data_IF_186741983706
#
_entry.id   IF_186741983706
#
_cell.length_a   1.000
_cell.length_b   1.000
_cell.length_c   1.000
_cell.angle_alpha   90.00
_cell.angle_beta   90.00
_cell.angle_gamma   90.00
#
_symmetry.space_group_name_H-M   'P 1'
#
loop_
_entity.id
_entity.type
_entity.pdbx_description
1 polymer ?
#
# COMPACT_ATOMS: atom_id res chain seq x y z
N UNK A 1 -15.51 8.01 11.02
CA UNK A 1 -14.30 7.56 9.89
C UNK A 1 -13.29 8.17 9.57
N UNK A 2 -12.12 7.91 9.47
CA UNK A 2 -10.88 9.11 8.49
C UNK A 2 -11.27 8.76 6.84
N UNK A 3 -10.66 9.17 6.71
CA UNK A 3 -9.79 9.22 5.00
C UNK A 3 -8.43 9.98 4.97
N UNK A 4 -7.70 9.62 4.13
CA UNK A 4 -6.44 10.39 3.91
C UNK A 4 -6.44 10.79 3.02
N UNK A 5 -5.29 11.32 2.17
CA UNK A 5 -4.63 12.15 0.67
C UNK A 5 -3.63 11.61 0.42
N UNK A 6 -3.39 11.37 -0.82
CA UNK A 6 -1.94 11.12 -1.25
C UNK A 6 -1.66 12.20 -2.18
N UNK A 7 -0.92 13.08 -2.31
CA UNK A 7 -0.81 14.42 -3.19
C UNK A 7 -1.90 14.98 -3.56
N UNK A 8 -2.81 14.84 -2.69
CA UNK A 8 -4.31 15.78 -2.29
C UNK A 8 -5.38 15.00 -3.21
N UNK A 9 -5.15 13.84 -3.26
CA UNK A 9 -6.11 12.96 -4.07
C UNK A 9 -6.85 11.96 -2.60
N UNK A 10 -7.75 11.82 -2.31
CA UNK A 10 -8.36 11.27 -1.38
C UNK A 10 -8.27 9.64 -1.10
N UNK A 11 -8.06 9.10 -0.33
CA UNK A 11 -8.05 7.50 -0.32
C UNK A 11 -8.95 7.04 0.97
N UNK A 12 -9.78 6.06 1.17
CA UNK A 12 -10.36 5.93 2.27
C UNK A 12 -9.70 4.51 2.93
N UNK A 13 -9.51 3.11 1.89
CA UNK A 13 -8.39 1.93 2.23
C UNK A 13 -7.37 2.34 2.24
N UNK A 14 -6.43 2.06 1.27
CA UNK A 14 -4.86 2.03 1.13
C UNK A 14 -4.49 3.29 -0.06
N UNK A 15 -3.26 3.43 -0.09
CA UNK A 15 -2.81 4.09 -1.35
C UNK A 15 -0.91 3.69 -0.89
N UNK A 16 -0.37 3.33 -2.67
CA UNK A 16 1.08 2.47 -2.50
C UNK A 16 1.63 2.98 -4.11
N UNK A 17 2.66 2.59 -3.45
CA UNK A 17 3.43 2.53 -4.72
C UNK A 17 4.45 1.00 -5.01
N UNK A 18 5.41 1.15 -6.08
CA UNK A 18 6.18 0.11 -6.32
C UNK A 18 4.97 -0.92 -7.22
N UNK A 19 4.99 -2.17 -6.40
CA UNK A 19 4.46 -3.83 -6.86
C UNK A 19 3.03 -3.18 -7.21
N UNK A 20 2.38 -2.92 -5.80
CA UNK A 20 1.08 -2.82 -5.77
C UNK A 20 0.47 -1.65 -7.00
N UNK A 21 0.95 -0.46 -6.79
CA UNK A 21 0.54 0.22 -8.04
C UNK A 21 0.64 -0.02 -9.15
N UNK A 22 1.91 -1.23 -9.68
CA UNK A 22 1.86 -1.43 -10.86
C UNK A 22 1.15 -2.29 -11.54
N UNK A 23 0.68 -3.12 -10.11
CA UNK A 23 -0.56 -4.14 -10.11
C UNK A 23 -1.58 -2.86 -10.61
N UNK A 24 -2.07 -2.56 -10.08
CA UNK A 24 -3.15 -1.28 -10.21
C UNK A 24 -3.56 -0.67 -11.54
N UNK A 25 -1.97 -0.40 -12.33
CA UNK A 25 -1.87 0.50 -13.09
C UNK A 25 -1.89 -0.92 -14.30
N UNK A 26 -1.53 -1.98 -14.27
CA UNK A 26 -1.87 -2.85 -15.34
C UNK A 26 -3.78 -3.57 -15.18
N UNK A 27 -4.01 -3.53 -14.04
CA UNK A 27 -5.32 -4.29 -13.79
C UNK A 27 -6.30 -2.92 -14.58
N UNK A 28 -6.52 -1.64 -14.36
CA UNK A 28 -7.05 -1.02 -15.15
C UNK A 28 -6.82 -0.90 -16.43
N UNK A 29 -5.68 -0.68 -17.12
CA UNK A 29 -5.01 -0.84 -18.75
C UNK A 29 -5.68 -2.66 -19.30
N UNK A 30 -5.99 -3.30 -18.75
CA UNK A 30 -6.07 -5.05 -18.95
C UNK A 30 -7.56 -4.75 -19.51
N UNK A 31 -8.34 -3.82 -19.37
CA UNK A 31 -9.69 -3.95 -19.71
C UNK A 31 -10.51 -5.42 -19.00
N UNK A 32 -10.05 -5.97 -17.79
CA UNK A 32 -10.63 -7.33 -17.22
C UNK A 32 -11.24 -7.13 -15.87
N UNK A 33 -12.35 -7.59 -15.27
CA UNK A 33 -12.42 -7.37 -14.30
C UNK A 33 -12.51 -8.70 -13.38
N UNK A 34 -12.62 -8.39 -12.14
CA UNK A 34 -12.50 -9.67 -11.07
C UNK A 34 -11.54 -10.09 -10.54
N UNK A 35 -10.92 -10.64 -9.20
CA UNK A 35 -10.39 -11.02 -8.42
C UNK A 35 -8.94 -12.07 -9.51
N UNK A 36 -9.62 -13.20 -10.07
CA UNK A 36 -8.83 -13.89 -10.88
C UNK A 36 -8.05 -12.93 -11.86
N UNK A 37 -8.47 -12.04 -12.42
CA UNK A 37 -7.44 -10.97 -13.20
C UNK A 37 -6.84 -10.27 -12.39
N UNK A 38 -7.08 -9.69 -11.39
CA UNK A 38 -5.77 -9.32 -10.72
C UNK A 38 -4.84 -9.58 -10.22
N UNK A 39 -4.95 -11.35 -9.47
CA UNK A 39 -4.08 -12.28 -9.48
C UNK A 39 -3.29 -12.13 -10.19
N UNK A 40 -3.50 -12.74 -11.58
CA UNK A 40 -3.01 -12.86 -13.28
C UNK A 40 -2.02 -11.39 -13.17
N UNK A 41 -2.35 -10.12 -13.31
CA UNK A 41 -1.76 -9.25 -13.05
C UNK A 41 -0.67 -9.15 -12.03
N UNK A 42 -0.84 -9.45 -11.22
CA UNK A 42 -0.13 -9.67 -9.51
C UNK A 42 0.87 -10.35 -9.98
N UNK A 43 0.87 -11.12 -10.18
CA UNK A 43 1.80 -12.78 -10.29
C UNK A 43 2.95 -12.22 -11.67
N UNK A 44 2.14 -11.57 -12.95
CA UNK A 44 3.16 -11.08 -14.00
C UNK A 44 3.67 -10.08 -13.98
N UNK A 45 3.14 -8.93 -12.70
CA UNK A 45 4.04 -8.01 -12.34
C UNK A 45 4.96 -8.30 -11.46
N UNK A 46 4.88 -9.15 -10.54
CA UNK A 46 6.40 -9.30 -9.81
C UNK A 46 7.12 -10.13 -10.58
N UNK A 47 6.98 -10.74 -11.31
CA UNK A 47 8.40 -11.65 -12.62
C UNK A 47 8.90 -10.09 -13.27
N UNK A 48 10.31 -9.99 -12.33
CA UNK A 48 10.84 -8.43 -13.09
C UNK A 48 11.14 -7.32 -12.46
N UNK A 49 10.19 -7.66 -11.28
CA UNK A 49 10.07 -6.09 -10.67
C UNK A 49 11.05 -6.50 -9.49
N UNK A 50 11.77 -4.93 -9.19
CA UNK A 50 12.93 -5.13 -8.44
C UNK A 50 12.81 -4.28 -7.41
N UNK A 51 13.23 -4.51 -6.04
CA UNK A 51 13.24 -3.41 -4.90
C UNK A 51 14.14 -2.00 -5.50
N UNK A 52 13.00 -1.21 -5.24
CA UNK A 52 13.76 0.65 -4.80
C UNK A 52 14.42 0.76 -4.10
N UNK A 53 14.95 2.26 -3.90
CA UNK A 53 15.25 2.90 -2.57
C UNK A 53 14.03 3.83 -2.43
N UNK A 54 13.35 3.47 -0.72
CA UNK A 54 12.68 4.48 -0.93
C UNK A 54 13.09 4.87 0.67
N UNK A 55 12.77 6.78 0.56
CA UNK A 55 13.09 7.15 2.11
C UNK A 55 11.69 7.61 2.31
N UNK A 56 11.16 7.12 3.84
CA UNK A 56 10.12 7.40 4.16
C UNK A 56 10.18 8.44 5.91
N UNK A 57 9.64 9.11 5.42
CA UNK A 57 9.59 10.12 6.71
C UNK A 57 8.32 9.55 7.79
N UNK A 58 8.00 9.64 8.32
CA UNK A 58 7.02 9.45 9.43
C UNK A 58 6.80 10.40 10.84
N UNK A 59 5.99 11.16 10.98
CA UNK A 59 5.99 12.37 11.90
C UNK A 59 7.33 12.71 12.28
N UNK A 60 8.37 13.29 10.88
CA UNK A 60 9.53 13.89 11.27
C UNK A 60 10.41 12.32 11.42
N UNK A 61 10.32 11.66 11.58
CA UNK A 61 11.49 10.41 11.68
C UNK A 61 11.31 9.55 10.64
N UNK A 62 13.20 9.83 9.74
CA UNK A 62 13.64 9.78 8.27
C UNK A 62 13.75 7.89 8.55
N UNK A 63 13.56 6.76 7.48
CA UNK A 63 13.87 5.81 7.36
C UNK A 63 14.40 5.39 5.83
N UNK A 64 15.24 4.54 5.58
CA UNK A 64 15.57 4.22 4.52
C UNK A 64 15.60 2.69 3.98
N UNK A 65 14.65 2.41 3.32
CA UNK A 65 14.16 0.86 2.97
C UNK A 65 14.75 0.37 1.14
N UNK A 66 14.68 -0.42 0.95
CA UNK A 66 15.08 -1.15 -0.43
C UNK A 66 13.81 -2.15 -0.48
N UNK A 67 13.11 -1.71 -1.00
CA UNK A 67 11.95 -2.20 -0.62
C UNK A 67 11.03 -2.54 -2.32
N UNK A 68 10.22 -3.83 -2.13
CA UNK A 68 9.33 -4.07 -3.62
C UNK A 68 8.06 -2.92 -3.37
N UNK A 69 7.91 -2.80 -2.52
CA UNK A 69 6.44 -1.78 -2.41
C UNK A 69 6.07 -1.19 -0.86
N UNK A 70 5.68 -0.13 -0.95
CA UNK A 70 5.43 0.44 0.30
C UNK A 70 3.74 0.94 0.46
N UNK A 71 3.01 1.02 0.88
CA UNK A 71 1.78 0.81 1.34
C UNK A 71 1.18 1.37 2.64
N UNK A 72 0.42 2.37 2.31
CA UNK A 72 -0.05 2.76 3.45
C UNK A 72 -1.76 2.46 3.59
N UNK A 73 -1.96 2.52 5.05
CA UNK A 73 -3.20 2.34 5.40
C UNK A 73 -4.16 2.97 6.54
N UNK A 74 -5.37 3.13 5.76
CA UNK A 74 -6.36 4.16 6.42
C UNK A 74 -7.39 2.79 7.12
N UNK A 75 -7.14 1.50 6.20
CA UNK A 75 -8.44 0.22 6.62
C UNK A 75 -7.11 -1.06 6.58
N UNK A 76 -7.46 -2.00 6.93
CA UNK A 76 -6.49 -2.97 6.99
C UNK A 76 -6.52 -3.97 5.65
N UNK A 77 -6.91 -3.91 4.99
CA UNK A 77 -6.89 -4.51 3.17
C UNK A 77 -7.01 -4.00 2.09
N UNK A 78 -6.39 -3.92 1.15
CA UNK A 78 -6.34 -3.85 -0.43
C UNK A 78 -8.32 -4.61 -1.19
N UNK A 79 -8.66 -5.07 -0.06
CA UNK A 79 -9.76 -5.78 -0.74
C UNK A 79 -9.80 -7.00 -0.48
N UNK A 80 -11.05 -7.83 -0.87
CA UNK A 80 -11.46 -9.39 -0.75
C UNK A 80 -10.43 -9.86 0.36
N UNK A 81 -10.53 -9.64 1.34
CA UNK A 81 -10.00 -10.46 2.73
C UNK A 81 -8.75 -10.37 2.70
N UNK A 82 -7.62 -9.66 1.78
CA UNK A 82 -5.94 -9.17 1.63
C UNK A 82 -5.47 -8.25 2.70
N UNK A 83 -5.29 -8.65 4.10
CA UNK A 83 -5.10 -7.29 4.88
C UNK A 83 -3.60 -7.29 5.13
N UNK A 84 -3.23 -6.13 4.21
CA UNK A 84 -1.64 -5.58 4.22
C UNK A 84 -1.24 -4.86 5.20
N UNK A 85 -2.60 -3.62 5.94
CA UNK A 85 -2.10 -3.25 7.14
C UNK A 85 -2.99 -3.73 7.94
N UNK A 86 -2.76 -4.93 8.33
CA UNK A 86 -3.61 -5.60 8.96
C UNK A 86 -4.25 -5.07 10.68
N UNK A 87 -3.27 -4.27 11.10
CA UNK A 87 -3.48 -3.22 12.25
C UNK A 87 -4.28 -1.87 12.42
N UNK A 88 -4.31 -1.71 10.95
CA UNK A 88 -5.08 -0.25 10.61
C UNK A 88 -6.68 0.14 10.96
N UNK A 89 -7.10 0.74 11.94
CA UNK A 89 -8.51 0.91 12.35
C UNK A 89 -8.36 2.74 11.52
N UNK A 90 -9.53 2.70 10.67
CA UNK A 90 -10.36 3.94 10.09
C UNK A 90 -10.73 4.98 11.12
N UNK A 91 -10.71 4.52 12.15
CA UNK A 91 -10.78 5.79 13.27
C UNK A 91 -10.51 5.91 14.05
N UNK A 92 -8.96 5.65 14.29
CA UNK A 92 -7.80 5.71 15.67
C UNK A 92 -7.17 7.29 15.00
N UNK A 93 -7.19 7.93 13.92
CA UNK A 93 -6.29 8.81 13.47
C UNK A 93 -4.70 8.56 13.14
N UNK A 94 -4.69 7.29 12.73
CA UNK A 94 -3.59 6.93 12.51
C UNK A 94 -3.33 6.28 11.13
N UNK A 95 -2.33 6.33 10.55
CA UNK A 95 -2.02 5.46 9.48
C UNK A 95 -1.06 4.71 9.58
N UNK A 96 -1.60 2.92 8.93
CA UNK A 96 -0.04 2.23 8.72
C UNK A 96 0.71 1.91 7.95
N UNK A 97 1.73 2.20 7.71
CA UNK A 97 2.84 1.86 6.62
C UNK A 97 3.30 0.61 6.64
N UNK A 98 3.12 -0.13 5.78
CA UNK A 98 3.71 -1.70 5.13
C UNK A 98 4.78 -0.93 4.35
N UNK A 99 6.31 -1.71 4.66
CA UNK A 99 6.72 -1.99 3.73
C UNK A 99 7.54 -3.43 3.74
N UNK A 100 7.22 -3.63 2.32
CA UNK A 100 7.43 -5.05 2.27
C UNK A 100 9.33 -4.61 1.26
N UNK A 101 10.21 -5.55 1.84
CA UNK A 101 11.42 -5.74 0.98
C UNK A 101 11.09 -7.00 0.19
N UNK A 102 12.51 -7.01 -0.39
CA UNK A 102 13.00 -8.23 -1.07
C UNK A 102 12.64 -9.10 -1.05
N UNK A 103 12.01 -10.26 -1.54
CA UNK A 103 11.06 -11.42 -1.47
C UNK A 103 11.32 -12.96 -2.25
N UNK A 104 11.97 -13.87 -1.82
CA UNK A 104 12.29 -15.21 -3.25
C UNK A 104 10.67 -15.49 -3.99
N UNK A 105 10.60 -15.85 -4.96
CA UNK A 105 9.36 -16.64 -5.37
C UNK A 105 8.74 -17.99 -4.68
N UNK A 106 9.45 -18.52 -3.81
CA UNK A 106 9.47 -19.62 -3.13
C UNK A 106 8.63 -19.23 -2.33
N UNK A 107 8.88 -17.73 -1.55
CA UNK A 107 8.07 -17.00 -0.26
C UNK A 107 6.73 -16.57 -0.84
N UNK A 108 6.13 -16.48 -1.97
CA UNK A 108 5.01 -15.88 -1.90
C UNK A 108 3.68 -16.78 -1.68
N UNK A 109 3.85 -18.16 -1.47
CA UNK A 109 2.88 -19.16 -0.99
C UNK A 109 2.49 -18.55 0.17
N UNK A 110 3.37 -18.00 0.83
CA UNK A 110 3.38 -17.71 2.38
C UNK A 110 3.06 -16.52 2.51
N UNK A 111 3.40 -15.43 1.85
CA UNK A 111 3.06 -14.16 1.71
C UNK A 111 1.46 -13.96 1.40
N UNK A 112 0.91 -14.58 0.34
CA UNK A 112 -0.07 -14.97 0.33
C UNK A 112 -1.18 -15.39 1.62
N UNK A 113 -0.58 -16.60 2.07
CA UNK A 113 -1.20 -16.75 3.25
C UNK A 113 -1.62 -16.09 4.33
N UNK A 114 -0.53 -15.02 4.80
CA UNK A 114 -0.36 -13.99 5.48
C UNK A 114 -0.63 -12.91 5.64
N UNK A 115 -1.09 -12.33 3.98
CA UNK A 115 -2.74 -11.52 3.72
C UNK A 115 -3.79 -12.14 4.17
N UNK A 116 -3.67 -13.07 3.50
CA UNK A 116 -5.08 -13.52 3.81
C UNK A 116 -5.92 -14.05 5.47
N UNK A 117 -4.24 -13.97 6.27
CA UNK A 117 -4.67 -14.38 8.00
C UNK A 117 -4.70 -13.38 8.65
N UNK A 118 -3.95 -12.23 8.02
CA UNK A 118 -4.04 -10.68 8.55
C UNK A 118 -2.59 -10.68 9.97
N UNK A 119 -1.45 -11.58 9.36
CA UNK A 119 -0.60 -11.99 9.86
C UNK A 119 0.83 -11.54 9.04
N UNK A 120 0.69 -10.69 8.23
CA UNK A 120 2.14 -10.31 6.81
C UNK A 120 3.19 -9.70 7.54
N UNK A 121 2.36 -8.81 8.83
CA UNK A 121 2.91 -8.04 9.84
C UNK A 121 4.09 -8.91 10.69
N UNK A 122 4.23 -10.23 10.12
CA UNK A 122 5.29 -11.08 11.30
C UNK A 122 6.61 -11.93 10.26
N UNK A 123 6.33 -11.40 9.04
CA UNK A 123 7.12 -11.98 8.35
C UNK A 123 8.29 -10.41 8.49
N UNK A 124 9.69 -11.55 8.50
CA UNK A 124 10.88 -10.64 9.21
C UNK A 124 11.55 -9.83 7.81
N UNK A 125 10.50 -9.98 6.57
CA UNK A 125 11.19 -9.01 5.32
C UNK A 125 9.76 -8.14 4.94
N UNK A 126 9.18 -7.72 5.96
CA UNK A 126 7.91 -6.85 6.07
C UNK A 126 8.13 -5.73 7.59
N UNK A 127 8.41 -4.93 7.55
CA UNK A 127 8.59 -3.53 8.43
C UNK A 127 7.10 -3.06 8.38
N UNK A 128 6.24 -2.53 9.76
CA UNK A 128 5.32 -1.87 9.75
C UNK A 128 5.81 -0.65 10.69
N UNK A 129 4.66 0.10 10.53
CA UNK A 129 4.76 1.56 11.29
C UNK A 129 3.68 2.47 11.24
N UNK A 130 3.55 3.77 11.99
CA UNK A 130 2.48 4.05 12.25
C UNK A 130 2.65 5.72 12.12
N UNK A 131 1.80 6.51 12.00
CA UNK A 131 1.98 8.23 11.87
C UNK A 131 0.65 8.49 11.35
N UNK A 132 0.64 9.93 11.03
CA UNK A 132 -0.15 10.80 10.54
C UNK A 132 0.04 11.38 9.51
N UNK A 133 1.31 11.95 9.85
CA UNK A 133 2.32 12.36 8.31
C UNK A 133 3.27 11.59 8.18
N UNK A 134 3.23 11.07 6.33
CA UNK A 134 4.30 10.69 6.36
C UNK A 134 4.78 10.90 4.62
N UNK A 135 5.70 11.57 4.53
CA UNK A 135 6.25 11.74 3.14
C UNK A 135 7.30 10.36 2.87
N UNK A 136 7.17 9.83 1.74
CA UNK A 136 7.13 9.01 0.82
C UNK A 136 8.07 9.46 -0.32
N UNK A 137 9.55 9.17 -0.52
CA UNK A 137 10.55 9.83 -1.75
C UNK A 137 11.12 8.47 -2.26
N UNK A 138 10.75 8.35 -3.35
CA UNK A 138 11.41 7.45 -4.52
C UNK A 138 12.44 8.02 -5.19
N UNK A 139 13.66 7.17 -5.95
CA UNK A 139 14.44 7.56 -6.95
C UNK A 139 13.49 8.24 -8.21
N UNK A 140 12.88 7.41 -8.84
CA UNK A 140 12.27 8.07 -9.87
C UNK A 140 10.45 8.24 -9.69
N UNK A 141 10.11 9.26 -10.77
CA UNK A 141 8.66 9.42 -10.72
C UNK A 141 7.93 8.16 -11.26
N UNK A 142 6.77 7.68 -11.52
CA UNK A 142 5.97 6.47 -11.50
C UNK A 142 4.39 6.00 -11.56
N UNK A 143 4.50 4.43 -11.22
CA UNK A 143 2.82 4.81 -11.08
C UNK A 143 2.59 5.08 -9.48
N UNK A 144 1.78 5.14 -8.93
CA UNK A 144 1.21 5.06 -7.46
C UNK A 144 -0.07 5.43 -7.37
N UNK A 145 -0.95 4.56 -6.71
CA UNK A 145 -2.72 4.47 -6.25
C UNK A 145 -3.25 4.79 -5.04
N UNK A 146 -4.43 5.40 -5.02
CA UNK A 146 -5.42 5.72 -3.98
C UNK A 146 -6.94 4.45 -4.52
N UNK A 147 -7.34 3.96 -3.33
CA UNK A 147 -7.87 2.56 -3.14
C UNK A 147 -8.06 1.69 -4.20
N UNK A 148 -6.97 1.50 -5.31
CA UNK A 148 -6.58 0.72 -6.75
C UNK A 148 -6.40 1.86 -7.86
N UNK A 149 -7.23 2.92 -7.57
CA UNK A 149 -7.23 3.90 -8.51
C UNK A 149 -5.74 4.45 -8.99
N UNK A 150 -4.86 3.94 -9.96
CA UNK A 150 -3.58 4.34 -10.40
C UNK A 150 -3.57 5.71 -11.46
N UNK A 151 -2.24 6.42 -10.92
CA UNK A 151 -2.23 7.77 -11.28
C UNK A 151 -0.30 7.64 -11.43
N UNK A 152 -0.01 8.74 -12.32
CA UNK A 152 1.16 8.94 -12.26
C UNK A 152 1.96 10.10 -11.13
N UNK A 153 2.77 9.73 -10.71
CA UNK A 153 2.93 10.67 -9.36
C UNK A 153 4.70 10.92 -9.29
N UNK A 154 5.07 11.97 -8.94
CA UNK A 154 6.32 12.19 -9.16
C UNK A 154 7.42 11.72 -7.82
N UNK A 155 8.66 12.22 -7.65
CA UNK A 155 9.37 11.41 -7.23
C UNK A 155 9.33 11.42 -5.35
N UNK A 156 8.33 12.54 -4.66
CA UNK A 156 7.73 12.71 -3.87
C UNK A 156 6.48 12.37 -3.16
N UNK A 157 5.59 11.51 -2.53
CA UNK A 157 4.10 11.44 -2.28
C UNK A 157 4.11 11.62 -0.87
N UNK A 158 3.42 12.97 -0.59
CA UNK A 158 2.61 13.54 0.10
C UNK A 158 1.63 13.12 1.26
N UNK A 159 1.10 12.02 2.23
CA UNK A 159 0.35 11.27 2.95
C UNK A 159 0.02 11.63 3.64
N UNK A 160 -1.37 12.09 3.71
CA UNK A 160 -1.60 12.74 5.27
C UNK A 160 -3.59 12.53 5.95
N UNK A 161 -3.33 12.41 7.22
CA UNK A 161 -4.95 11.65 7.36
C UNK A 161 -5.62 12.61 7.64
N UNK A 162 -6.99 12.62 7.65
CA UNK A 162 -7.82 13.51 7.67
C UNK A 162 -9.21 12.80 8.71
N UNK A 163 -9.22 13.57 10.11
CA UNK A 163 -10.03 12.71 10.87
C UNK A 163 -11.02 13.65 10.85
N UNK A 164 -11.92 11.88 11.71
CA UNK A 164 -13.55 12.45 11.32
C UNK A 164 -14.16 13.13 10.15
N UNK A 165 -13.62 12.59 8.81
CA UNK A 165 -13.72 13.17 7.30
C UNK A 165 -15.62 12.79 6.72
N UNK A 166 -15.95 11.28 7.18
CA UNK A 166 -16.73 11.01 7.22
C UNK A 166 -17.94 10.15 8.22
N UNK A 167 -18.94 10.62 8.21
CA UNK A 167 -19.97 10.30 9.29
C UNK A 167 -21.03 9.31 8.65
N UNK A 168 -20.52 7.85 9.00
CA UNK A 168 -21.51 6.69 8.54
C UNK A 168 -22.74 6.89 9.65
N UNK A 169 -23.77 5.77 9.44
CA UNK A 169 -24.65 5.68 10.21
C UNK A 169 -24.91 4.53 10.33
N UNK A 170 -24.70 3.93 11.90
CA UNK A 170 -24.64 2.47 12.31
C UNK A 170 -26.01 1.71 12.71
N UNK A 171 -26.49 0.84 12.04
CA UNK A 171 -28.01 0.34 12.96
C UNK A 171 -27.73 -0.14 14.30
#
# INVERSE_FOLDING_TARGET
>A
LDAATVNGRYFFSVCGVGLDAIVSERFAKSGRRGLASYIEQAIHSWKGHKSEKYVIDIDGRRMVHDAVMVTVGNSDQWGHGAKVTPLADSSDGILDVTVVEDFKDIDIPMLAYRLMTGTVNMAGNIHCYKGRSIDLIRENPGPAHADGDWFEAGRTLEIRIIEHALKVLVP
#
